data_IF_024185057270
#
_entry.id   IF_024185057270
#
_cell.length_a   1.000
_cell.length_b   1.000
_cell.length_c   1.000
_cell.angle_alpha   90.00
_cell.angle_beta   90.00
_cell.angle_gamma   90.00
#
_symmetry.space_group_name_H-M   'P 1'
#
loop_
_entity.id
_entity.type
_entity.pdbx_description
1 polymer ?
#
# COMPACT_ATOMS: atom_id res chain seq x y z
N UNK A 1 -43.90 -27.60 15.75
CA UNK A 1 -43.66 -26.63 14.17
C UNK A 1 -43.42 -25.00 14.09
N UNK A 2 -44.39 -24.40 15.18
CA UNK A 2 -44.57 -22.82 14.84
C UNK A 2 -43.04 -22.04 15.72
N UNK A 3 -42.64 -23.05 16.73
CA UNK A 3 -41.08 -22.21 17.21
C UNK A 3 -40.08 -22.31 16.14
N UNK A 4 -39.91 -23.45 15.30
CA UNK A 4 -38.91 -23.11 13.91
C UNK A 4 -39.57 -21.72 13.12
N UNK A 5 -41.05 -21.55 13.02
CA UNK A 5 -40.68 -20.43 12.44
C UNK A 5 -40.43 -19.33 12.62
N UNK A 6 -40.54 -18.79 14.21
CA UNK A 6 -40.05 -17.84 14.61
C UNK A 6 -39.19 -17.54 14.94
N UNK A 7 -38.01 -18.39 14.71
CA UNK A 7 -36.72 -18.06 14.84
C UNK A 7 -36.25 -17.49 13.23
N UNK A 8 -36.94 -17.39 12.41
CA UNK A 8 -36.73 -17.36 11.03
C UNK A 8 -37.32 -15.30 10.86
N UNK A 9 -37.56 -14.77 11.81
CA UNK A 9 -38.41 -13.56 11.69
C UNK A 9 -37.10 -12.59 12.45
N UNK A 10 -35.74 -13.00 13.01
CA UNK A 10 -35.09 -12.02 13.23
C UNK A 10 -33.72 -12.96 13.04
N UNK A 11 -32.91 -12.15 12.04
CA UNK A 11 -31.34 -13.14 11.95
C UNK A 11 -30.82 -13.06 13.71
N UNK A 12 -30.37 -14.32 14.03
CA UNK A 12 -29.61 -14.26 15.20
C UNK A 12 -28.15 -13.07 14.76
N UNK A 13 -27.52 -12.98 15.65
CA UNK A 13 -26.50 -12.09 15.87
C UNK A 13 -25.49 -12.50 15.55
N UNK A 14 -25.12 -13.78 15.45
CA UNK A 14 -24.05 -14.96 14.50
C UNK A 14 -24.24 -14.77 13.26
N UNK A 15 -25.98 -14.99 12.95
CA UNK A 15 -25.99 -15.12 11.20
C UNK A 15 -25.39 -13.27 10.79
N UNK A 16 -25.69 -12.11 11.61
CA UNK A 16 -25.29 -10.90 11.09
C UNK A 16 -23.54 -11.08 11.26
N UNK A 17 -23.22 -11.71 11.58
CA UNK A 17 -21.52 -11.61 11.89
C UNK A 17 -21.13 -12.37 10.71
N UNK A 18 -22.12 -13.37 10.23
CA UNK A 18 -20.94 -14.24 9.24
C UNK A 18 -21.17 -13.44 7.75
N UNK A 19 -22.53 -12.78 7.95
CA UNK A 19 -22.62 -12.20 6.06
C UNK A 19 -21.98 -11.23 6.45
N UNK A 20 -21.50 -10.27 7.62
CA UNK A 20 -20.34 -8.99 7.83
C UNK A 20 -19.01 -9.56 7.37
N UNK A 21 -18.56 -10.50 7.93
CA UNK A 21 -17.13 -10.86 7.96
C UNK A 21 -17.49 -11.90 6.27
N UNK A 22 -18.21 -12.49 5.23
CA UNK A 22 -18.41 -12.79 4.56
C UNK A 22 -18.48 -11.78 3.06
N UNK A 23 -18.47 -10.14 3.70
CA UNK A 23 -18.65 -9.14 2.77
C UNK A 23 -17.28 -8.70 2.88
N UNK A 24 -16.45 -8.90 3.72
CA UNK A 24 -14.34 -8.19 3.87
C UNK A 24 -14.19 -8.72 2.52
N UNK A 25 -12.83 -7.50 2.36
CA UNK A 25 -11.71 -8.19 1.86
C UNK A 25 -10.86 -9.22 2.16
N UNK A 26 -10.66 -10.34 1.28
CA UNK A 26 -9.43 -11.19 1.71
C UNK A 26 -8.54 -11.15 2.35
N UNK A 27 -8.00 -9.49 2.28
CA UNK A 27 -6.65 -9.00 2.73
C UNK A 27 -6.84 -9.09 4.27
N UNK A 28 -8.07 -9.28 4.88
CA UNK A 28 -8.42 -8.87 6.22
C UNK A 28 -9.38 -9.78 6.73
N UNK A 29 -10.08 -10.51 5.89
CA UNK A 29 -11.08 -11.86 6.10
C UNK A 29 -10.72 -12.38 7.62
N UNK A 30 -9.60 -13.28 6.92
CA UNK A 30 -9.11 -14.72 7.73
C UNK A 30 -8.64 -14.41 8.56
N UNK A 31 -7.74 -12.62 8.84
CA UNK A 31 -7.88 -12.53 10.79
C UNK A 31 -8.90 -11.88 11.23
N UNK A 32 -10.15 -11.68 10.96
CA UNK A 32 -11.03 -11.43 11.33
C UNK A 32 -12.04 -12.56 11.97
N UNK A 33 -12.06 -13.82 10.97
CA UNK A 33 -12.20 -14.98 11.58
C UNK A 33 -11.48 -15.38 12.84
N UNK A 34 -10.01 -15.84 12.44
CA UNK A 34 -9.53 -15.62 13.47
C UNK A 34 -9.46 -15.10 14.80
N UNK A 35 -9.69 -14.04 14.70
CA UNK A 35 -10.16 -13.06 15.93
C UNK A 35 -11.74 -13.92 16.86
N UNK A 36 -12.09 -14.43 16.25
CA UNK A 36 -13.89 -15.03 16.72
C UNK A 36 -14.97 -13.89 17.14
N UNK A 37 -15.01 -13.11 16.52
CA UNK A 37 -16.00 -11.85 17.44
C UNK A 37 -17.20 -12.30 17.65
N UNK A 38 -17.27 -12.02 18.95
CA UNK A 38 -18.59 -12.47 19.55
C UNK A 38 -19.59 -11.19 19.07
N UNK A 39 -19.60 -10.22 18.88
CA UNK A 39 -20.49 -8.74 18.86
C UNK A 39 -20.17 -8.63 17.47
N UNK A 40 -21.30 -7.89 16.57
CA UNK A 40 -21.30 -7.31 15.38
C UNK A 40 -20.40 -5.73 15.66
N UNK A 41 -19.74 -4.93 16.80
CA UNK A 41 -19.13 -4.12 17.12
C UNK A 41 -17.54 -4.89 17.27
N UNK A 42 -17.48 -5.70 17.78
CA UNK A 42 -16.02 -6.47 17.94
C UNK A 42 -15.28 -6.51 16.36
N UNK A 43 -16.22 -7.48 15.62
CA UNK A 43 -15.85 -7.66 13.86
C UNK A 43 -15.68 -6.36 13.45
N UNK A 44 -16.24 -5.54 13.15
CA UNK A 44 -16.16 -4.05 12.69
C UNK A 44 -14.89 -3.11 13.32
N UNK A 45 -15.17 -2.95 14.74
CA UNK A 45 -13.53 -2.67 15.10
C UNK A 45 -12.12 -3.03 15.03
N UNK A 46 -12.30 -4.82 14.74
CA UNK A 46 -11.01 -5.12 14.97
C UNK A 46 -11.07 -5.33 12.79
N UNK A 47 -12.12 -5.32 11.84
CA UNK A 47 -11.64 -4.87 10.61
C UNK A 47 -11.30 -3.51 10.40
N UNK A 48 -11.70 -2.42 10.91
CA UNK A 48 -11.36 -0.94 10.92
C UNK A 48 -10.08 -1.02 11.10
N UNK A 49 -9.27 -1.03 12.87
CA UNK A 49 -8.21 -1.36 13.01
C UNK A 49 -7.03 -2.37 12.06
N UNK A 50 -7.56 -3.17 11.54
CA UNK A 50 -6.69 -4.07 10.44
C UNK A 50 -6.33 -3.10 8.87
N UNK A 51 -7.47 -2.60 8.39
CA UNK A 51 -7.50 -1.75 7.18
C UNK A 51 -6.52 -0.36 7.37
N UNK A 52 -6.60 0.54 8.91
CA UNK A 52 -6.32 1.60 9.34
C UNK A 52 -4.03 1.21 9.28
N UNK A 53 -4.24 0.16 9.79
CA UNK A 53 -2.91 -0.23 9.86
C UNK A 53 -2.31 -1.12 8.56
N UNK A 54 -2.71 -1.13 7.83
CA UNK A 54 -2.26 -1.47 6.05
C UNK A 54 -2.51 -0.19 5.30
N UNK A 55 -3.22 0.67 5.59
CA UNK A 55 -3.35 1.61 4.96
C UNK A 55 -2.07 2.42 5.50
N UNK A 56 -1.64 2.39 6.93
CA UNK A 56 -0.65 3.76 7.33
C UNK A 56 0.64 2.59 6.81
N UNK A 57 1.25 1.52 7.01
CA UNK A 57 2.36 0.73 6.30
C UNK A 57 2.25 1.18 4.95
N UNK A 58 1.47 1.02 4.31
CA UNK A 58 1.18 1.65 2.92
C UNK A 58 2.05 3.05 2.55
N UNK A 59 1.36 4.12 3.18
CA UNK A 59 1.62 5.54 3.18
C UNK A 59 3.21 5.18 3.48
N UNK A 60 3.98 4.91 4.69
CA UNK A 60 5.16 5.09 5.26
C UNK A 60 6.40 4.42 4.22
N UNK A 61 5.78 2.84 3.55
CA UNK A 61 6.25 2.94 2.20
C UNK A 61 6.27 3.62 0.99
N UNK A 62 5.27 4.51 0.78
CA UNK A 62 5.72 4.93 -0.58
C UNK A 62 6.13 6.06 -0.23
N UNK A 63 6.00 7.08 1.18
CA UNK A 63 7.03 8.08 1.25
C UNK A 63 8.33 7.99 1.16
N UNK A 64 8.74 6.46 1.96
CA UNK A 64 10.10 6.32 1.67
C UNK A 64 10.80 5.87 0.13
N UNK A 65 9.70 5.56 -0.76
CA UNK A 65 10.04 5.19 -2.26
C UNK A 65 9.85 6.25 -2.85
N UNK A 66 9.82 7.65 -2.35
CA UNK A 66 9.77 9.05 -2.94
C UNK A 66 10.87 9.79 -2.43
N UNK A 67 11.35 9.11 -1.51
CA UNK A 67 12.79 9.88 -0.97
C UNK A 67 14.36 9.37 -2.30
N UNK A 68 13.62 7.80 -1.95
CA UNK A 68 14.74 7.15 -3.18
C UNK A 68 14.74 7.62 -4.22
N UNK A 69 13.51 7.86 -5.05
CA UNK A 69 13.47 8.60 -6.16
C UNK A 69 13.98 9.55 -6.54
N UNK A 70 13.87 10.72 -5.37
CA UNK A 70 14.61 11.95 -5.16
C UNK A 70 15.96 11.70 -5.69
N UNK A 71 16.73 10.86 -4.54
CA UNK A 71 17.79 11.01 -4.06
C UNK A 71 18.38 10.57 -6.00
N UNK A 72 17.67 9.55 -6.16
CA UNK A 72 18.62 8.59 -7.87
C UNK A 72 18.60 9.34 -8.99
N UNK A 73 17.57 10.56 -9.05
CA UNK A 73 16.95 11.36 -9.50
C UNK A 73 18.57 12.85 -9.61
N UNK A 74 18.62 12.95 -8.32
CA UNK A 74 19.84 13.42 -8.13
C UNK A 74 21.55 12.84 -8.34
N UNK A 75 21.68 11.67 -8.02
CA UNK A 75 22.63 10.94 -8.50
C UNK A 75 22.88 10.75 -10.33
N UNK A 76 21.85 10.84 -10.72
CA UNK A 76 21.39 10.60 -12.36
C UNK A 76 21.45 11.93 -13.29
N UNK A 77 21.62 13.37 -12.39
CA UNK A 77 21.65 14.87 -12.59
C UNK A 77 22.98 15.23 -12.46
N UNK A 78 23.93 14.32 -11.77
CA UNK A 78 25.52 15.11 -12.29
C UNK A 78 25.66 14.79 -13.48
N UNK A 79 26.11 16.11 -13.88
CA UNK A 79 26.48 16.15 -14.96
C UNK A 79 27.79 15.10 -16.01
N UNK A 80 27.78 14.04 -16.95
CA UNK A 80 28.91 13.73 -17.25
C UNK A 80 30.11 15.04 -17.54
N UNK A 81 30.90 14.64 -16.46
CA UNK A 81 32.37 15.68 -16.85
C UNK A 81 32.66 15.69 -17.89
N UNK A 82 32.65 16.27 -18.31
CA UNK A 82 33.10 16.88 -19.92
C UNK A 82 34.56 17.39 -19.92
N UNK A 83 35.18 16.20 -20.14
CA UNK A 83 36.33 15.72 -20.06
C UNK A 83 36.82 16.94 -21.82
N UNK A 84 37.74 17.74 -21.65
CA UNK A 84 37.58 18.87 -22.30
C UNK A 84 38.25 18.62 -23.52
N UNK A 85 37.84 18.67 -24.83
CA UNK A 85 39.02 18.44 -26.21
C UNK A 85 39.13 19.76 -26.43
N UNK A 86 40.26 20.28 -26.13
CA UNK A 86 41.03 21.56 -26.67
C UNK A 86 41.75 20.98 -28.12
N UNK A 87 40.81 21.47 -28.77
CA UNK A 87 41.83 21.53 -30.45
C UNK A 87 42.29 22.81 -30.86
N UNK A 88 43.31 22.95 -30.77
CA UNK A 88 43.92 23.70 -31.29
C UNK A 88 44.89 23.34 -32.76
N UNK A 89 44.64 24.11 -33.33
CA UNK A 89 45.11 25.01 -34.80
C UNK A 89 46.70 25.12 -35.00
N UNK A 90 47.12 24.08 -35.26
CA UNK A 90 48.93 24.85 -35.75
C UNK A 90 48.67 24.56 -37.27
N UNK A 91 48.31 26.06 -37.83
CA UNK A 91 49.09 26.30 -38.98
C UNK A 91 50.39 26.70 -39.00
N UNK A 92 51.01 25.65 -39.91
CA UNK A 92 52.06 25.74 -39.96
C UNK A 92 52.90 26.67 -40.68
N UNK A 93 54.25 27.23 -40.13
CA UNK A 93 54.47 27.77 -41.07
C UNK A 93 55.12 27.87 -42.18
N UNK A 94 54.70 29.07 -43.33
CA UNK A 94 55.79 28.42 -44.57
C UNK A 94 56.11 29.66 -45.47
N UNK A 95 57.27 30.19 -45.02
CA UNK A 95 58.07 30.91 -45.06
C UNK A 95 58.36 31.18 -46.64
N UNK A 96 58.00 32.44 -47.42
CA UNK A 96 59.04 32.70 -48.73
C UNK A 96 59.07 33.73 -48.80
#
# INVERSE_FOLDING_TARGET
ELALMCARMFPEESDMIEKYVGGLPDMIHESVIASKPKTMQDATEFATELMDKKISTILERQAENKRKLDNNNQAQQQPPKKQGVVIAYTAGSGER
#
